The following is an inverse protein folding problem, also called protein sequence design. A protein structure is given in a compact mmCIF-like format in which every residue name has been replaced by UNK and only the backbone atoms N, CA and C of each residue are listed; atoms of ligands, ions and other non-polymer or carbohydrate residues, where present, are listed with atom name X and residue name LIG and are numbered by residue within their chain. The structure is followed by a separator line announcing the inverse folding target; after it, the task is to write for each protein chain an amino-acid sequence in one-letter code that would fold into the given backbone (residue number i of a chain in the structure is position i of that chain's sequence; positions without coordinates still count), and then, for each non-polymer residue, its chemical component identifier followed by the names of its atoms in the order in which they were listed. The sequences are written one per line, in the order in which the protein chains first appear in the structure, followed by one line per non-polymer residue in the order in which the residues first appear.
data_IF_742909110272
#
_entry.id   IF_742909110272
#
_cell.length_a   1.000
_cell.length_b   1.000
_cell.length_c   1.000
_cell.angle_alpha   90.00
_cell.angle_beta   90.00
_cell.angle_gamma   90.00
#
_symmetry.space_group_name_H-M   'P 1'
#
loop_
_entity.id
_entity.type
_entity.pdbx_description
1 polymer ?
#
# COMPACT_ATOMS: atom_id res chain seq x y z
N UNK A 1 -88.84 12.14 -9.01
CA UNK A 1 -87.64 11.31 -8.56
C UNK A 1 -86.70 11.10 -9.23
N UNK A 2 -85.32 11.60 -8.66
CA UNK A 2 -83.86 11.06 -9.57
C UNK A 2 -82.62 10.41 -8.16
N UNK A 3 -82.25 9.54 -9.03
CA UNK A 3 -81.28 9.35 -7.57
C UNK A 3 -79.85 10.07 -8.14
N UNK A 4 -79.27 10.98 -7.30
CA UNK A 4 -77.86 11.20 -6.87
C UNK A 4 -76.74 10.49 -6.69
N UNK A 5 -76.34 9.82 -7.85
CA UNK A 5 -75.10 9.04 -7.68
C UNK A 5 -73.76 9.98 -7.52
N UNK A 6 -73.30 9.54 -5.88
CA UNK A 6 -72.14 9.35 -5.03
C UNK A 6 -70.80 9.06 -5.96
N UNK A 7 -70.25 9.90 -6.09
CA UNK A 7 -68.58 10.25 -6.57
C UNK A 7 -67.80 9.59 -5.24
N UNK A 8 -67.25 8.87 -5.09
CA UNK A 8 -65.87 8.45 -4.11
C UNK A 8 -64.90 8.94 -4.96
N UNK A 9 -63.91 9.68 -4.79
CA UNK A 9 -62.66 10.14 -4.95
C UNK A 9 -61.80 9.59 -4.14
N UNK A 10 -61.25 8.19 -4.61
CA UNK A 10 -60.08 7.42 -4.07
C UNK A 10 -58.66 8.43 -4.90
N UNK A 11 -58.26 8.91 -3.40
CA UNK A 11 -56.86 9.13 -3.68
C UNK A 11 -55.93 8.09 -4.00
N UNK A 12 -54.95 7.91 -4.83
CA UNK A 12 -54.05 6.56 -5.17
C UNK A 12 -52.84 7.44 -4.45
N UNK A 13 -52.24 6.73 -3.51
CA UNK A 13 -51.00 7.18 -2.83
C UNK A 13 -50.17 6.77 -3.97
N UNK A 14 -49.60 7.10 -4.70
CA UNK A 14 -48.17 6.18 -5.58
C UNK A 14 -46.94 6.65 -4.93
N UNK A 15 -46.81 5.37 -4.52
CA UNK A 15 -45.32 5.12 -3.33
C UNK A 15 -44.24 5.04 -4.57
N UNK A 16 -43.97 6.43 -4.49
CA UNK A 16 -42.61 6.41 -5.77
C UNK A 16 -41.15 5.48 -4.96
N UNK A 17 -41.94 4.41 -5.32
CA UNK A 17 -39.71 3.10 -5.38
C UNK A 17 -38.82 4.27 -6.23
N UNK A 18 -38.18 5.16 -5.28
CA UNK A 18 -36.92 5.68 -6.31
C UNK A 18 -35.79 4.64 -6.28
N UNK A 19 -35.42 4.24 -7.72
CA UNK A 19 -34.18 3.22 -8.01
C UNK A 19 -33.30 3.55 -7.24
N UNK A 20 -32.76 2.50 -5.86
CA UNK A 20 -31.31 3.01 -5.56
C UNK A 20 -30.36 2.26 -6.52
N UNK A 21 -29.82 3.65 -6.84
CA UNK A 21 -28.40 3.42 -7.88
C UNK A 21 -27.61 2.73 -7.13
N UNK A 22 -27.67 1.61 -6.60
CA UNK A 22 -26.33 0.82 -6.24
C UNK A 22 -25.24 1.69 -7.19
N UNK A 23 -24.52 2.67 -6.78
CA UNK A 23 -23.65 2.51 -7.31
C UNK A 23 -22.60 1.62 -7.40
N UNK A 24 -21.78 0.84 -8.72
CA UNK A 24 -20.99 0.00 -8.71
C UNK A 24 -19.65 0.28 -7.97
N UNK A 25 -19.87 -0.10 -6.78
CA UNK A 25 -18.32 -0.01 -5.89
C UNK A 25 -17.13 0.17 -6.42
N UNK A 26 -16.27 0.66 -6.77
CA UNK A 26 -15.27 0.48 -7.43
C UNK A 26 -14.49 -0.49 -6.18
N UNK A 27 -13.29 -1.17 -7.20
CA UNK A 27 -12.68 -2.47 -7.05
C UNK A 27 -11.38 -2.39 -6.54
N UNK A 28 -10.56 -3.06 -6.01
CA UNK A 28 -9.24 -2.52 -5.69
C UNK A 28 -8.32 -2.00 -7.07
N UNK A 29 -8.34 -3.88 -7.65
CA UNK A 29 -7.73 -3.12 -9.46
C UNK A 29 -8.10 -1.99 -10.40
N UNK A 30 -9.27 -1.70 -10.30
CA UNK A 30 -9.68 -0.01 -10.73
C UNK A 30 -8.83 1.32 -10.12
N UNK A 31 -8.55 1.02 -8.68
CA UNK A 31 -7.63 1.94 -8.11
C UNK A 31 -6.33 2.15 -7.89
N UNK A 32 -6.21 0.66 -7.28
CA UNK A 32 -4.48 0.73 -7.62
C UNK A 32 -3.98 -0.46 -8.61
N UNK A 33 -4.12 0.45 -9.58
CA UNK A 33 -3.43 0.02 -10.68
C UNK A 33 -2.50 1.29 -11.39
N UNK A 34 -1.23 1.01 -11.83
CA UNK A 34 -0.57 1.73 -12.54
C UNK A 34 -1.12 2.86 -13.83
N UNK A 35 -2.15 2.66 -14.26
CA UNK A 35 -2.53 4.07 -14.87
C UNK A 35 -3.36 4.89 -14.08
N UNK A 36 -3.43 4.77 -12.31
CA UNK A 36 -4.11 5.36 -12.02
C UNK A 36 -2.78 6.87 -11.29
N UNK A 37 -1.37 6.37 -11.55
CA UNK A 37 0.02 7.20 -11.24
C UNK A 37 -0.02 8.03 -12.38
N UNK A 38 0.70 9.59 -11.73
CA UNK A 38 0.25 10.74 -12.32
C UNK A 38 -1.25 11.32 -13.19
N UNK A 39 -2.44 10.32 -12.67
CA UNK A 39 -3.61 11.40 -12.74
C UNK A 39 -3.88 11.89 -11.91
N UNK A 40 -4.53 13.36 -12.03
CA UNK A 40 -4.97 14.20 -11.56
C UNK A 40 -5.83 13.84 -9.90
N UNK A 41 -5.72 14.51 -8.60
CA UNK A 41 -6.37 13.85 -7.46
C UNK A 41 -8.16 13.85 -7.54
N UNK A 42 -8.89 14.54 -8.67
CA UNK A 42 -10.19 14.77 -9.07
C UNK A 42 -10.47 13.57 -9.95
N UNK A 43 -9.78 13.21 -10.81
CA UNK A 43 -10.28 11.98 -11.92
C UNK A 43 -9.95 10.58 -11.03
N UNK A 44 -9.27 10.40 -10.00
CA UNK A 44 -8.69 9.49 -8.78
C UNK A 44 -9.64 9.20 -8.41
N UNK A 45 -10.44 10.55 -7.63
CA UNK A 45 -11.16 10.33 -6.74
C UNK A 45 -13.00 10.27 -7.68
N UNK A 46 -12.89 10.37 -8.75
CA UNK A 46 -13.85 9.80 -9.70
C UNK A 46 -14.15 8.39 -9.95
N UNK A 47 -13.18 7.59 -9.69
CA UNK A 47 -12.66 6.19 -9.72
C UNK A 47 -12.92 5.72 -8.38
N UNK A 48 -11.98 6.07 -7.51
CA UNK A 48 -11.95 5.85 -5.85
C UNK A 48 -12.75 6.07 -5.05
N UNK A 49 -14.04 7.12 -5.26
CA UNK A 49 -15.08 7.60 -4.28
C UNK A 49 -14.11 9.06 -3.35
N UNK A 50 -14.60 9.12 -2.34
CA UNK A 50 -14.19 10.45 -1.94
C UNK A 50 -13.68 9.76 -0.87
N UNK A 51 -11.57 10.04 -0.55
CA UNK A 51 -11.36 10.15 0.66
C UNK A 51 -12.03 10.06 1.74
N UNK A 52 -11.58 8.99 2.50
CA UNK A 52 -12.27 9.10 4.07
C UNK A 52 -11.57 9.88 5.03
N UNK A 53 -10.24 9.92 5.08
CA UNK A 53 -9.21 11.41 5.37
C UNK A 53 -8.12 11.19 4.42
N UNK A 54 -8.01 13.21 4.91
CA UNK A 54 -7.13 13.83 4.18
C UNK A 54 -6.14 14.42 5.10
N UNK A 55 -4.82 14.62 4.88
CA UNK A 55 -3.75 14.78 5.53
C UNK A 55 -2.64 15.87 4.95
N UNK A 56 -3.26 16.81 4.68
CA UNK A 56 -2.15 17.47 3.32
C UNK A 56 -2.77 16.73 2.01
N UNK A 57 -1.34 16.58 1.25
CA UNK A 57 -1.33 15.81 -0.16
C UNK A 57 -1.91 14.39 0.19
N UNK A 58 -1.77 13.89 1.68
CA UNK A 58 -2.17 12.16 1.68
C UNK A 58 -3.59 12.11 1.69
N UNK A 59 -4.48 11.22 0.42
CA UNK A 59 -5.56 11.13 1.34
C UNK A 59 -5.95 9.23 1.08
N UNK A 60 -6.49 8.67 2.33
CA UNK A 60 -6.93 7.63 2.21
C UNK A 60 -8.51 7.06 1.95
N UNK A 61 -8.31 6.06 1.72
CA UNK A 61 -9.82 5.38 0.88
C UNK A 61 -9.94 4.15 1.16
N UNK A 62 -11.01 3.83 1.38
CA UNK A 62 -11.65 1.47 1.60
C UNK A 62 -12.24 1.56 0.39
N UNK A 63 -11.82 1.14 -0.55
CA UNK A 63 -11.87 0.06 -1.53
C UNK A 63 -12.44 -1.15 -1.28
N UNK A 64 -13.70 -1.95 -1.44
CA UNK A 64 -13.65 -3.47 -1.33
C UNK A 64 -13.48 -3.81 0.22
N UNK A 65 -13.46 -2.65 1.03
CA UNK A 65 -12.31 -2.98 2.71
C UNK A 65 -11.37 -3.05 2.48
N UNK A 66 -10.15 -2.70 1.85
CA UNK A 66 -8.91 -2.25 1.64
C UNK A 66 -8.82 -0.73 1.72
N UNK A 67 -7.72 -0.69 2.62
CA UNK A 67 -7.32 0.91 2.82
C UNK A 67 -6.24 0.98 1.95
N UNK A 68 -6.14 2.07 0.94
CA UNK A 68 -5.65 2.53 -0.22
C UNK A 68 -5.31 4.19 0.05
N UNK A 69 -4.21 4.03 0.40
CA UNK A 69 -3.37 5.82 0.42
C UNK A 69 -2.76 6.31 -0.98
N UNK A 70 -2.96 7.50 -0.99
CA UNK A 70 -2.66 8.41 -2.20
C UNK A 70 -2.38 9.34 -1.86
N UNK A 71 -0.88 9.60 -2.30
CA UNK A 71 -0.16 11.08 -2.34
C UNK A 71 -0.46 11.61 -3.26
N UNK A 72 -0.89 12.57 -3.45
CA UNK A 72 -1.25 13.82 -4.24
C UNK A 72 -0.47 14.84 -4.59
N UNK A 73 0.82 14.91 -4.46
CA UNK A 73 1.50 16.10 -4.14
C UNK A 73 1.80 17.04 -5.29
N UNK A 74 1.81 17.83 -5.71
CA UNK A 74 2.14 18.70 -6.59
C UNK A 74 0.75 18.50 -7.60
N UNK A 75 -0.18 18.26 -7.22
CA UNK A 75 -1.58 17.95 -7.74
C UNK A 75 -1.45 16.60 -9.09
N UNK A 76 -0.99 15.96 -8.62
CA UNK A 76 -0.95 14.39 -9.60
C UNK A 76 -0.81 13.55 -8.11
N UNK A 77 -1.29 12.13 -8.61
CA UNK A 77 -0.85 11.20 -7.74
C UNK A 77 0.11 10.81 -8.48
N UNK A 78 1.06 10.83 -6.91
CA UNK A 78 2.89 10.18 -6.65
C UNK A 78 2.79 9.05 -6.98
N UNK A 79 2.35 8.58 -5.76
CA UNK A 79 2.43 7.14 -5.31
C UNK A 79 1.21 6.63 -5.04
N UNK A 80 0.82 5.43 -4.58
CA UNK A 80 -0.42 4.74 -4.15
C UNK A 80 0.70 3.45 -3.47
N UNK A 81 -0.10 3.77 -1.95
CA UNK A 81 0.08 2.55 -0.60
C UNK A 81 -1.46 1.79 -0.74
N UNK A 82 -1.14 0.11 -0.72
CA UNK A 82 -1.90 -0.41 -0.63
C UNK A 82 -1.79 -1.13 1.01
N UNK A 83 -2.44 -1.60 2.05
CA UNK A 83 -2.63 -2.13 3.21
C UNK A 83 -2.76 -3.64 3.17
N UNK A 84 -1.84 -5.02 2.86
CA UNK A 84 -2.32 -5.97 2.38
C UNK A 84 -3.28 -6.38 3.88
N UNK A 85 -3.77 -7.80 3.67
CA UNK A 85 -4.50 -8.43 4.36
C UNK A 85 -4.92 -9.88 3.19
N UNK A 86 -5.42 -10.89 4.24
CA UNK A 86 -5.89 -12.00 3.69
C UNK A 86 -6.63 -11.85 2.49
N UNK A 87 -7.45 -10.72 2.69
CA UNK A 87 -8.79 -9.62 1.90
C UNK A 87 -7.76 -8.90 0.73
N UNK A 88 -7.30 -8.46 0.82
CA UNK A 88 -6.39 -7.21 0.49
C UNK A 88 -5.44 -7.70 -0.08
N UNK A 89 -5.15 -8.00 -1.60
CA UNK A 89 -3.65 -8.61 -2.22
C UNK A 89 -3.46 -7.47 -3.03
N UNK A 90 -2.76 -7.21 -3.51
CA UNK A 90 -1.94 -6.21 -4.38
C UNK A 90 -1.41 -7.48 -5.41
N UNK A 91 -2.06 -6.88 -7.07
CA UNK A 91 -1.01 -7.32 -8.02
C UNK A 91 -0.38 -5.60 -8.64
N UNK A 92 1.09 -6.35 -8.56
CA UNK A 92 1.78 -5.54 -9.01
C UNK A 92 2.05 -6.00 -10.82
N UNK A 93 1.42 -6.35 -11.55
CA UNK A 93 1.59 -6.83 -12.92
C UNK A 93 1.05 -5.14 -13.45
N UNK A 94 0.03 -4.47 -13.29
CA UNK A 94 -0.35 -3.44 -13.60
C UNK A 94 0.72 -2.17 -13.51
N UNK A 95 1.75 -2.29 -12.59
CA UNK A 95 3.03 -1.23 -12.53
C UNK A 95 4.03 -1.54 -12.94
N UNK A 96 4.43 -2.43 -13.10
CA UNK A 96 5.74 -3.06 -13.16
C UNK A 96 6.21 -4.35 -14.42
N UNK A 97 4.92 -5.02 -14.69
CA UNK A 97 4.31 -5.99 -15.82
C UNK A 97 5.07 -7.15 -15.40
N UNK A 98 6.60 -7.50 -16.50
CA UNK A 98 6.75 -9.14 -16.17
C UNK A 98 7.56 -9.05 -14.83
N UNK A 99 8.34 -7.69 -14.27
CA UNK A 99 9.06 -8.29 -13.14
C UNK A 99 7.72 -8.75 -11.59
N UNK A 100 6.84 -8.35 -11.56
CA UNK A 100 5.78 -8.89 -10.64
C UNK A 100 5.85 -10.33 -10.76
N UNK A 101 5.38 -10.27 -9.28
CA UNK A 101 5.47 -11.76 -8.68
C UNK A 101 4.47 -12.28 -9.27
N UNK A 102 3.97 -13.66 -8.67
CA UNK A 102 2.65 -14.14 -9.20
C UNK A 102 1.35 -13.17 -8.57
N UNK A 103 0.55 -13.31 -9.13
CA UNK A 103 -0.86 -12.67 -8.91
C UNK A 103 -1.45 -13.53 -7.98
N UNK A 104 -2.03 -13.42 -7.08
CA UNK A 104 -2.82 -14.07 -5.66
C UNK A 104 -2.20 -15.33 -4.75
N UNK A 105 -0.32 -15.19 -4.74
CA UNK A 105 -0.07 -16.04 -3.31
C UNK A 105 0.29 -14.64 -2.75
N UNK A 106 0.77 -14.84 -1.13
CA UNK A 106 0.69 -14.20 -0.41
C UNK A 106 2.29 -12.80 -0.86
N UNK A 107 2.01 -11.55 -0.58
CA UNK A 107 3.41 -11.28 -1.17
C UNK A 107 4.61 -11.09 -0.18
N UNK A 108 5.94 -11.83 -0.21
CA UNK A 108 6.63 -12.20 0.55
C UNK A 108 7.87 -11.30 0.21
N UNK A 109 8.89 -11.11 1.06
CA UNK A 109 10.39 -10.24 0.25
C UNK A 109 10.83 -11.24 -0.56
N UNK A 110 10.79 -12.67 -0.39
CA UNK A 110 11.43 -13.41 -1.27
C UNK A 110 10.70 -12.89 -2.68
N UNK A 111 9.31 -13.69 -2.41
CA UNK A 111 8.80 -13.64 -3.79
C UNK A 111 8.77 -12.11 -5.06
N UNK A 112 9.15 -11.10 -4.35
CA UNK A 112 9.32 -9.56 -4.65
C UNK A 112 10.90 -9.81 -5.11
N UNK A 113 12.05 -10.28 -4.70
CA UNK A 113 13.25 -10.56 -4.97
C UNK A 113 13.28 -11.49 -5.70
N UNK A 114 12.84 -12.57 -6.03
CA UNK A 114 13.19 -13.69 -7.07
C UNK A 114 12.11 -13.08 -8.28
N UNK A 115 11.43 -12.31 -8.72
CA UNK A 115 10.53 -11.80 -10.04
C UNK A 115 10.88 -10.84 -10.24
N UNK A 116 11.67 -9.84 -9.58
CA UNK A 116 12.13 -8.79 -10.34
C UNK A 116 13.66 -8.98 -10.43
N UNK A 117 14.58 -9.61 -9.92
CA UNK A 117 15.67 -10.32 -10.17
C UNK A 117 16.69 -9.51 -9.71
N UNK A 118 16.30 -8.09 -9.29
CA UNK A 118 16.92 -7.16 -8.85
C UNK A 118 17.54 -6.86 -7.30
N UNK A 119 18.25 -5.96 -7.17
CA UNK A 119 18.75 -4.91 -5.65
C UNK A 119 17.62 -5.12 -5.07
N UNK A 120 17.56 -5.37 -3.55
CA UNK A 120 16.73 -4.76 -2.66
C UNK A 120 17.53 -3.70 -1.64
N UNK A 121 17.15 -2.90 -1.89
CA UNK A 121 17.68 -1.38 -0.71
C UNK A 121 16.43 -2.05 0.56
N UNK A 122 17.66 -2.14 1.67
CA UNK A 122 16.97 -2.19 3.07
C UNK A 122 17.06 -1.16 3.75
N UNK A 123 15.80 -0.36 4.32
CA UNK A 123 15.38 0.11 5.14
C UNK A 123 14.53 0.09 6.85
N UNK A 124 15.05 0.91 7.73
CA UNK A 124 14.10 0.38 8.86
C UNK A 124 13.65 1.96 9.73
N UNK A 125 12.51 1.76 10.30
CA UNK A 125 11.98 3.03 11.19
C UNK A 125 12.88 3.46 12.35
N UNK A 126 13.25 1.92 13.10
CA UNK A 126 14.03 1.93 13.65
C UNK A 126 14.56 0.14 14.46
N UNK A 127 15.54 -0.27 14.57
CA UNK A 127 15.72 -2.04 15.20
C UNK A 127 15.76 -1.86 16.73
N UNK A 128 16.20 -0.96 17.23
CA UNK A 128 16.53 -0.79 18.65
C UNK A 128 15.98 0.40 18.98
N UNK A 129 15.81 0.41 20.27
CA UNK A 129 15.18 1.93 21.13
C UNK A 129 14.37 2.65 20.46
N UNK A 130 13.78 2.26 20.09
CA UNK A 130 12.53 2.48 18.59
C UNK A 130 11.57 4.04 19.70
N UNK A 131 12.10 4.27 20.66
CA UNK A 131 10.79 5.30 21.43
C UNK A 131 9.60 5.00 21.51
N UNK A 132 8.80 5.42 20.91
CA UNK A 132 7.16 6.22 20.96
C UNK A 132 7.02 5.68 19.22
N UNK A 133 7.45 4.79 18.88
CA UNK A 133 7.70 4.27 17.34
C UNK A 133 6.38 3.17 17.56
N UNK A 134 5.08 3.39 17.33
CA UNK A 134 3.90 2.53 17.87
C UNK A 134 4.15 1.59 17.15
N UNK A 135 4.28 1.33 15.64
CA UNK A 135 4.07 0.24 14.83
C UNK A 135 5.60 0.45 14.11
N UNK A 136 6.89 0.00 14.28
CA UNK A 136 8.00 0.41 13.63
C UNK A 136 8.30 -0.35 12.65
N UNK A 137 8.72 -0.34 11.22
CA UNK A 137 8.19 -1.05 10.08
C UNK A 137 10.04 -1.11 9.37
N UNK A 138 10.11 -2.25 8.69
CA UNK A 138 11.40 -2.32 8.29
C UNK A 138 10.24 -2.55 6.19
N UNK A 139 11.39 -2.04 5.92
CA UNK A 139 11.14 -1.48 4.31
C UNK A 139 12.33 -2.48 3.36
N UNK A 140 12.03 -2.69 1.80
CA UNK A 140 12.40 -2.83 0.96
C UNK A 140 12.19 -2.70 -0.37
N UNK A 141 12.92 -1.24 -0.52
CA UNK A 141 12.61 -1.04 -1.96
C UNK A 141 13.23 -1.32 -3.17
N UNK A 142 12.35 -1.56 -3.96
CA UNK A 142 13.10 -2.15 -5.48
C UNK A 142 12.63 -0.92 -6.71
N UNK A 143 14.09 -0.81 -7.03
CA UNK A 143 13.33 0.48 -8.00
C UNK A 143 13.65 -0.31 -9.54
N UNK A 144 12.29 -0.27 -10.59
CA UNK A 144 12.46 -1.13 -11.51
C UNK A 144 14.05 -0.42 -12.75
N UNK A 145 13.87 -0.95 -13.91
CA UNK A 145 14.58 -0.48 -14.76
C UNK A 145 13.91 0.65 -15.54
N UNK A 146 14.64 1.28 -16.69
CA UNK A 146 13.95 1.98 -17.74
C UNK A 146 12.81 1.60 -18.59
N UNK A 147 12.75 0.16 -18.69
CA UNK A 147 11.29 -0.64 -19.35
C UNK A 147 9.87 -0.29 -18.57
N UNK A 148 10.35 -0.19 -17.08
CA UNK A 148 8.97 0.28 -16.29
C UNK A 148 9.41 2.03 -15.74
N UNK A 149 10.07 2.80 -16.75
CA UNK A 149 10.04 4.15 -15.98
C UNK A 149 10.22 4.18 -14.79
N UNK A 150 11.48 3.65 -14.31
CA UNK A 150 12.13 3.56 -13.27
C UNK A 150 10.68 3.29 -11.93
N UNK A 151 9.69 2.89 -11.84
CA UNK A 151 8.36 2.45 -10.72
C UNK A 151 9.46 1.82 -9.91
N UNK A 152 9.05 2.45 -8.67
CA UNK A 152 9.80 1.83 -7.50
C UNK A 152 8.66 1.34 -6.79
N UNK A 153 8.98 0.28 -6.55
CA UNK A 153 7.92 -0.63 -5.28
C UNK A 153 8.44 -0.57 -3.85
N UNK A 154 8.45 0.01 -3.24
CA UNK A 154 8.86 0.05 -1.46
C UNK A 154 7.25 -0.97 -0.65
N UNK A 155 8.25 -2.58 -0.42
CA UNK A 155 7.63 -3.40 0.27
C UNK A 155 7.63 -3.05 2.02
N UNK A 156 6.76 -2.73 2.40
CA UNK A 156 6.95 -2.82 4.37
C UNK A 156 6.48 -3.99 4.70
N UNK A 157 7.23 -3.92 6.11
CA UNK A 157 7.04 -5.01 6.90
C UNK A 157 7.35 -4.55 8.40
N UNK A 158 5.30 -4.55 8.97
CA UNK A 158 5.51 -4.19 10.42
C UNK A 158 5.92 -5.39 10.92
N UNK A 159 6.55 -4.98 12.21
CA UNK A 159 7.05 -5.48 13.54
C UNK A 159 6.50 -6.21 14.26
N UNK A 160 5.50 -6.54 14.00
CA UNK A 160 4.21 -7.00 14.89
C UNK A 160 4.38 -8.39 15.28
N UNK A 161 4.55 -8.96 14.18
CA UNK A 161 4.65 -11.04 14.49
C UNK A 161 6.19 -11.11 14.84
N UNK A 162 6.04 -12.86 15.40
CA UNK A 162 7.10 -13.02 15.83
C UNK A 162 8.03 -13.17 14.57
N UNK A 163 7.98 -13.47 13.09
CA UNK A 163 8.80 -13.84 12.16
C UNK A 163 9.37 -12.59 11.75
N UNK A 164 8.46 -11.38 11.81
CA UNK A 164 8.91 -9.97 11.68
C UNK A 164 10.17 -9.45 13.02
N UNK A 165 9.67 -9.44 13.57
CA UNK A 165 10.78 -9.17 15.09
C UNK A 165 12.04 -10.39 15.02
N UNK A 166 11.95 -11.64 14.64
CA UNK A 166 12.63 -12.66 14.43
C UNK A 166 14.06 -12.17 13.48
N UNK A 167 13.71 -11.22 12.67
CA UNK A 167 14.26 -11.42 10.98
C UNK A 167 15.18 -9.81 11.24
N UNK A 168 14.17 -8.82 11.82
CA UNK A 168 14.66 -7.33 12.21
C UNK A 168 15.99 -7.49 13.04
N UNK A 169 15.50 -8.69 14.90
CA UNK A 169 16.82 -9.22 15.65
C UNK A 169 17.53 -9.66 15.00
N UNK A 170 17.54 -10.49 14.15
CA UNK A 170 18.93 -11.42 12.92
C UNK A 170 19.84 -10.09 12.41
N UNK A 171 19.07 -9.68 11.56
CA UNK A 171 19.24 -8.33 10.86
C UNK A 171 20.10 -6.93 11.66
N UNK A 172 19.87 -6.67 13.03
CA UNK A 172 20.67 -5.90 13.79
C UNK A 172 21.93 -6.58 14.58
N UNK A 173 21.33 -7.89 14.67
CA UNK A 173 22.92 -8.54 15.09
C UNK A 173 24.03 -9.15 14.62
N UNK A 174 23.67 -9.07 13.15
CA UNK A 174 24.87 -8.87 12.27
C UNK A 174 25.61 -7.82 12.37
N UNK A 175 24.39 -6.31 12.52
CA UNK A 175 25.19 -5.41 11.90
C UNK A 175 25.88 -5.00 13.40
N UNK A 176 25.16 -5.43 14.78
CA UNK A 176 26.59 -5.00 15.71
C UNK A 176 27.88 -5.56 16.09
N UNK A 177 27.80 -7.12 15.63
CA UNK A 177 28.60 -7.82 15.37
C UNK A 177 29.90 -7.22 14.50
N UNK A 178 29.58 -6.66 13.41
CA UNK A 178 30.17 -5.61 12.73
C UNK A 178 31.13 -4.58 12.69
N UNK A 179 29.97 -3.28 13.04
CA UNK A 179 30.10 -1.64 13.50
C UNK A 179 29.53 -1.50 14.70
N UNK A 180 29.17 -2.64 15.30
CA UNK A 180 28.81 -2.20 16.95
C UNK A 180 27.32 -1.64 17.23
N UNK A 181 26.60 -1.69 18.35
CA UNK A 181 25.37 -1.10 19.18
C UNK A 181 25.18 -0.32 18.35
N UNK A 182 26.23 1.31 18.50
CA UNK A 182 26.06 2.73 18.24
C UNK A 182 25.34 2.72 16.62
N UNK A 183 25.98 1.83 15.99
CA UNK A 183 25.82 1.89 14.15
C UNK A 183 24.29 1.61 14.20
N UNK A 184 23.54 0.38 15.12
CA UNK A 184 22.20 0.25 14.61
C UNK A 184 21.12 1.05 15.95
N UNK A 185 21.79 1.71 16.88
CA UNK A 185 20.68 2.65 17.51
C UNK A 185 20.72 3.99 16.75
N UNK A 186 21.92 4.45 15.99
CA UNK A 186 21.48 5.77 15.49
C UNK A 186 21.41 5.43 13.87
N UNK A 187 20.51 4.31 13.46
CA UNK A 187 19.80 4.50 11.74
C UNK A 187 20.76 4.38 10.85
N UNK A 188 22.48 3.85 11.35
CA UNK A 188 23.20 4.26 10.34
C UNK A 188 23.47 3.27 9.22
N UNK A 189 22.58 2.18 9.19
CA UNK A 189 22.44 1.15 8.41
C UNK A 189 21.50 1.85 7.14
N UNK A 190 20.75 3.33 7.17
CA UNK A 190 19.80 3.44 6.77
C UNK A 190 20.62 4.09 5.51
N UNK A 191 22.06 4.35 6.00
CA UNK A 191 23.28 5.29 5.16
C UNK A 191 23.94 4.64 4.04
N UNK A 192 24.28 3.45 4.78
CA UNK A 192 25.01 2.20 3.66
C UNK A 192 24.23 1.07 3.04
N UNK A 193 24.39 -0.13 2.41
CA UNK A 193 24.07 -1.26 2.18
C UNK A 193 24.43 -2.05 1.96
N UNK A 194 25.29 -2.33 2.86
CA UNK A 194 26.78 -3.34 3.26
C UNK A 194 26.09 -4.74 3.76
N UNK A 195 24.66 -4.55 4.41
CA UNK A 195 24.01 -5.48 5.17
C UNK A 195 22.66 -5.34 4.50
N UNK A 196 22.04 -5.08 3.46
CA UNK A 196 21.32 -5.37 2.85
C UNK A 196 21.03 -7.23 2.47
N UNK A 197 22.11 -7.59 2.02
CA UNK A 197 22.66 -9.33 2.00
C UNK A 197 21.88 -9.84 3.31
N UNK A 198 22.15 -9.48 4.73
CA UNK A 198 22.07 -9.55 5.63
C UNK A 198 20.64 -9.86 6.07
N UNK A 199 19.72 -8.28 5.56
CA UNK A 199 18.54 -8.38 5.58
C UNK A 199 17.83 -9.57 4.78
N UNK A 200 17.50 -9.09 3.51
CA UNK A 200 17.37 -10.13 2.65
C UNK A 200 17.05 -11.13 3.14
N UNK A 201 18.51 -12.03 3.72
CA UNK A 201 18.31 -13.37 3.90
C UNK A 201 17.64 -13.81 5.80
N UNK A 202 17.07 -12.51 5.97
CA UNK A 202 16.65 -12.55 7.38
C UNK A 202 15.12 -12.49 7.03
N UNK A 203 14.85 -11.65 6.20
CA UNK A 203 13.22 -11.63 5.98
C UNK A 203 12.60 -12.20 4.45
N UNK A 204 13.50 -12.83 4.11
CA UNK A 204 12.96 -13.61 2.95
C UNK A 204 11.60 -14.77 3.17
N UNK A 205 11.41 -15.37 4.50
CA UNK A 205 10.14 -15.97 4.59
C UNK A 205 8.88 -14.83 5.28
N UNK A 206 8.99 -13.77 5.34
CA UNK A 206 8.08 -12.66 5.97
C UNK A 206 7.44 -12.36 4.95
N UNK A 207 6.12 -12.04 5.56
CA UNK A 207 4.95 -11.57 4.52
C UNK A 207 5.36 -9.87 5.05
N UNK A 208 4.52 -9.54 3.58
CA UNK A 208 4.39 -7.93 2.89
C UNK A 208 3.33 -7.47 4.14
N UNK A 209 3.36 -6.18 4.81
CA UNK A 209 1.93 -5.76 5.08
C UNK A 209 1.86 -4.78 4.46
N UNK A 210 2.28 -4.30 3.44
CA UNK A 210 1.85 -3.00 2.91
C UNK A 210 3.18 -2.92 1.33
N UNK A 211 2.47 -2.37 0.36
CA UNK A 211 3.19 -2.07 -0.48
C UNK A 211 2.51 -0.57 -1.39
N UNK A 212 3.77 -0.23 -1.20
CA UNK A 212 3.81 1.50 -1.98
C UNK A 212 3.96 1.36 -3.43
N UNK A 213 3.91 2.37 -4.40
CA UNK A 213 4.40 2.05 -5.84
C UNK A 213 4.08 3.97 -6.26
N UNK A 214 5.36 3.95 -6.68
CA UNK A 214 5.26 5.26 -7.14
C UNK A 214 7.02 5.44 -7.78
N UNK A 215 7.13 6.58 -8.05
CA UNK A 215 8.31 7.38 -8.16
C UNK A 215 9.62 8.41 -7.09
N UNK A 216 10.46 7.90 -6.71
CA UNK A 216 11.16 8.70 -5.74
C UNK A 216 10.30 8.79 -4.16
N UNK A 217 10.20 7.38 -4.12
CA UNK A 217 9.55 7.19 -2.79
C UNK A 217 9.69 7.54 -1.59
N UNK A 218 9.33 8.02 -0.50
CA UNK A 218 10.05 8.07 0.36
C UNK A 218 10.52 7.32 1.40
N UNK A 219 11.95 7.19 1.65
CA UNK A 219 12.03 5.54 2.42
C UNK A 219 12.90 6.80 4.40
N UNK A 220 13.07 5.70 4.77
CA UNK A 220 13.64 6.10 6.23
C UNK A 220 14.88 6.62 5.80
N UNK A 221 15.13 7.88 6.61
CA UNK A 221 16.40 8.67 6.75
C UNK A 221 17.74 8.27 7.34
N UNK A 222 18.65 8.57 6.66
CA UNK A 222 19.85 8.32 7.04
C UNK A 222 20.62 9.51 8.40
#
# INVERSE_FOLDING_TARGET
MKPRALLTIGSTLALACLPLFAQAQATVAQVFNGEMLGTNLKYFESVAGIARTSFGDKHTYKVQGCVITADAAGGSINDLRLQLSPTCKADLSSFIGSFAPAANQPLTIAALHESTGGPLEFYADCLEMCGNAADPSVYALWEGPHAVGFTQVLAEVMLTDDAAIAASSKWADEMKKHKGEDFVMDNQYNCERSFDPAALQSFKPVAITAVTIGTQLSKPGC
#
